data_IF_706722232476
#
_entry.id   IF_706722232476
#
_cell.length_a   1.000
_cell.length_b   1.000
_cell.length_c   1.000
_cell.angle_alpha   90.00
_cell.angle_beta   90.00
_cell.angle_gamma   90.00
#
_symmetry.space_group_name_H-M   'P 1'
#
loop_
_entity.id
_entity.type
_entity.pdbx_description
1 polymer ?
#
# COMPACT_ATOMS: atom_id res chain seq x y z
N UNK A 1 21.14 -23.75 11.60
CA UNK A 1 21.54 -22.75 12.10
C UNK A 1 20.70 -21.25 12.38
N UNK A 2 20.19 -21.22 14.01
CA UNK A 2 19.65 -20.40 14.34
C UNK A 2 20.00 -19.09 13.61
N UNK A 3 19.06 -18.36 12.85
CA UNK A 3 18.90 -17.03 12.12
C UNK A 3 19.01 -16.39 13.31
N UNK A 4 20.38 -15.54 14.10
CA UNK A 4 20.68 -15.17 15.53
C UNK A 4 19.16 -14.18 15.46
N UNK A 5 18.50 -14.13 16.54
CA UNK A 5 17.35 -13.30 16.97
C UNK A 5 16.50 -12.75 16.16
N UNK A 6 16.01 -12.82 15.18
CA UNK A 6 15.49 -12.79 14.57
C UNK A 6 13.77 -11.85 15.41
N UNK A 7 13.34 -11.03 15.43
CA UNK A 7 12.42 -11.20 16.47
C UNK A 7 10.99 -11.85 15.70
N UNK A 8 10.97 -12.42 14.80
CA UNK A 8 9.99 -13.07 13.99
C UNK A 8 10.55 -15.14 13.74
N UNK A 9 11.24 -15.29 14.51
CA UNK A 9 11.67 -16.58 14.09
C UNK A 9 10.51 -17.50 14.49
N UNK A 10 9.28 -16.70 15.02
CA UNK A 10 8.46 -17.45 15.18
C UNK A 10 7.26 -17.15 14.38
N UNK A 11 7.31 -17.19 13.29
CA UNK A 11 6.44 -16.17 11.81
C UNK A 11 7.30 -16.78 10.89
N UNK A 12 8.20 -18.31 11.23
CA UNK A 12 8.18 -18.71 9.84
C UNK A 12 7.40 -20.07 9.86
N UNK A 13 6.79 -20.00 7.70
CA UNK A 13 6.49 -21.18 7.57
C UNK A 13 6.99 -22.30 7.70
N UNK A 14 6.59 -23.53 8.44
CA UNK A 14 7.53 -24.89 8.71
C UNK A 14 7.45 -24.95 7.13
N UNK A 15 8.63 -26.37 6.65
CA UNK A 15 8.81 -26.49 5.32
C UNK A 15 7.92 -27.14 4.51
N UNK A 16 6.49 -27.82 5.42
CA UNK A 16 5.71 -28.37 4.45
C UNK A 16 4.49 -27.43 4.74
N UNK A 17 4.85 -25.87 5.08
CA UNK A 17 3.54 -25.29 4.58
C UNK A 17 2.22 -25.69 5.27
N UNK A 18 2.29 -26.59 6.41
CA UNK A 18 0.92 -27.21 6.86
C UNK A 18 -0.04 -26.38 7.52
N UNK A 19 0.92 -24.86 8.17
CA UNK A 19 0.09 -24.39 9.12
C UNK A 19 -1.38 -23.32 8.45
N UNK A 20 -2.21 -22.85 9.30
CA UNK A 20 -3.43 -22.25 8.60
C UNK A 20 -3.11 -21.00 7.98
N UNK A 21 -1.63 -20.42 8.06
CA UNK A 21 -1.52 -19.29 7.59
C UNK A 21 0.08 -19.35 7.25
N UNK A 22 0.10 -18.32 5.38
CA UNK A 22 1.29 -18.27 4.97
C UNK A 22 2.33 -16.88 5.15
N UNK A 23 3.20 -16.56 5.46
CA UNK A 23 3.79 -15.55 5.92
C UNK A 23 4.47 -14.75 4.34
N UNK A 24 3.76 -14.37 3.53
CA UNK A 24 4.41 -14.29 2.14
C UNK A 24 5.76 -13.45 1.88
N UNK A 25 6.87 -13.39 1.78
CA UNK A 25 7.53 -12.33 1.26
C UNK A 25 7.48 -11.80 -0.02
N UNK A 26 7.53 -10.54 -0.21
CA UNK A 26 6.87 -9.17 -1.09
C UNK A 26 6.76 -9.80 -2.55
N UNK A 27 8.12 -10.44 -2.77
CA UNK A 27 7.70 -11.28 -4.12
C UNK A 27 6.96 -12.07 -5.23
N UNK A 28 6.31 -11.40 -6.09
CA UNK A 28 5.54 -12.62 -6.97
C UNK A 28 4.16 -12.74 -6.17
N UNK A 29 3.18 -11.79 -5.75
CA UNK A 29 2.21 -11.71 -5.19
C UNK A 29 1.22 -12.70 -5.56
N UNK A 30 0.62 -12.73 -6.50
CA UNK A 30 -0.19 -13.53 -6.91
C UNK A 30 0.14 -14.90 -7.37
N UNK A 31 1.39 -15.29 -7.07
CA UNK A 31 2.02 -16.97 -7.52
C UNK A 31 1.45 -17.46 -5.64
N UNK A 32 1.86 -16.50 -5.03
CA UNK A 32 1.61 -16.93 -3.52
C UNK A 32 0.47 -17.70 -3.22
N UNK A 33 0.06 -16.56 -3.61
CA UNK A 33 -1.88 -16.13 -3.20
C UNK A 33 -2.57 -17.25 -3.66
N UNK A 34 -2.09 -18.43 -5.67
CA UNK A 34 -2.67 -18.83 -6.06
C UNK A 34 -2.33 -20.56 -5.34
N UNK A 35 -1.11 -20.40 -5.39
CA UNK A 35 0.02 -21.81 -4.16
C UNK A 35 -0.88 -22.21 -3.32
N UNK A 36 -1.81 -21.21 -1.92
CA UNK A 36 -1.95 -21.07 -1.38
C UNK A 36 -3.71 -20.79 -1.29
N UNK A 37 -4.03 -20.83 -1.71
CA UNK A 37 -5.64 -20.83 -2.64
C UNK A 37 -6.70 -20.56 -0.66
N UNK A 38 -6.23 -22.16 0.09
CA UNK A 38 -7.31 -22.35 1.07
C UNK A 38 -7.20 -21.55 2.46
N UNK A 39 -5.85 -20.60 2.41
CA UNK A 39 -4.73 -20.29 3.90
C UNK A 39 -5.19 -18.47 3.83
N UNK A 40 -4.78 -18.63 5.12
CA UNK A 40 -4.89 -16.69 5.21
C UNK A 40 -3.65 -16.29 5.14
N UNK A 41 -3.26 -15.72 3.90
CA UNK A 41 -2.04 -15.06 3.70
C UNK A 41 -1.70 -13.41 4.08
N UNK A 42 -0.85 -13.55 5.01
CA UNK A 42 0.32 -12.20 5.63
C UNK A 42 1.08 -11.64 5.09
N UNK A 43 1.32 -10.64 4.70
CA UNK A 43 2.97 -10.06 4.78
C UNK A 43 3.41 -8.94 5.87
N UNK A 44 4.58 -9.73 5.82
CA UNK A 44 5.47 -8.81 6.90
C UNK A 44 6.26 -7.85 6.48
N UNK A 45 5.63 -6.39 7.76
CA UNK A 45 6.07 -4.92 6.57
C UNK A 45 7.21 -4.66 8.31
N UNK A 46 8.04 -4.13 7.84
CA UNK A 46 9.14 -3.19 8.55
C UNK A 46 9.04 -1.77 8.47
N UNK A 47 10.09 -0.81 9.62
CA UNK A 47 10.70 0.14 9.25
C UNK A 47 11.72 0.68 9.23
N UNK A 48 12.80 0.85 9.09
CA UNK A 48 14.31 1.02 8.76
C UNK A 48 14.85 -0.34 8.42
N UNK A 49 16.42 0.05 7.90
CA UNK A 49 16.91 -0.35 7.19
C UNK A 49 16.96 -1.82 8.09
N UNK A 50 16.86 -3.41 8.23
CA UNK A 50 17.34 -4.64 8.70
C UNK A 50 18.85 -4.11 9.34
N UNK A 51 19.12 -4.28 10.36
CA UNK A 51 20.11 -4.27 11.59
C UNK A 51 20.26 -5.03 12.35
N UNK A 52 20.21 -5.98 12.76
CA UNK A 52 19.69 -7.22 14.36
C UNK A 52 20.38 -6.13 15.21
N UNK A 53 21.93 -6.16 14.77
CA UNK A 53 23.22 -5.22 16.22
C UNK A 53 22.63 -4.32 16.88
N UNK A 54 22.00 -3.51 15.90
CA UNK A 54 21.49 -2.00 15.97
C UNK A 54 20.06 -1.56 16.23
N UNK A 55 19.35 -3.07 16.78
CA UNK A 55 17.96 -3.10 17.20
C UNK A 55 16.95 -2.28 16.40
N UNK A 56 17.41 -3.16 14.80
CA UNK A 56 16.23 -3.25 13.99
C UNK A 56 15.57 -4.29 13.49
N UNK A 57 13.98 -4.58 13.34
CA UNK A 57 13.40 -3.22 12.79
C UNK A 57 12.67 -2.17 14.31
N UNK A 58 12.84 -0.75 13.52
CA UNK A 58 12.02 -0.05 15.00
C UNK A 58 11.12 -0.02 15.00
N UNK A 59 10.42 -0.54 14.11
CA UNK A 59 8.68 -1.14 13.80
C UNK A 59 8.43 -2.20 12.76
N UNK A 60 7.82 -2.94 13.57
CA UNK A 60 6.73 -3.80 12.50
C UNK A 60 5.64 -4.36 12.48
N UNK A 61 4.88 -4.83 11.80
CA UNK A 61 3.37 -5.64 12.01
C UNK A 61 3.39 -6.67 10.53
N UNK A 62 2.19 -7.26 11.00
CA UNK A 62 1.73 -8.37 10.29
C UNK A 62 0.44 -7.69 9.26
N UNK A 63 0.56 -7.67 8.16
CA UNK A 63 -1.04 -7.37 7.10
C UNK A 63 -1.41 -8.36 7.01
N UNK A 64 -2.61 -8.45 6.95
CA UNK A 64 -3.24 -9.48 6.41
C UNK A 64 -3.44 -8.79 4.95
N UNK A 65 -3.07 -10.06 4.03
CA UNK A 65 -3.40 -9.80 2.81
C UNK A 65 -4.54 -10.20 2.21
N UNK A 66 -6.00 -9.73 1.57
CA UNK A 66 -6.87 -9.37 0.90
C UNK A 66 -7.14 -9.86 -0.70
N UNK A 67 -7.34 -10.95 -1.31
CA UNK A 67 -7.31 -11.13 -2.53
C UNK A 67 -8.46 -11.15 -3.13
N UNK A 68 -8.99 -9.83 -3.96
CA UNK A 68 -10.32 -9.82 -4.67
C UNK A 68 -10.42 -9.75 -5.88
N UNK A 69 -11.70 -10.07 -6.76
CA UNK A 69 -11.94 -10.50 -8.29
C UNK A 69 -13.30 -9.70 -8.89
N UNK A 70 -13.07 -9.18 -9.71
CA UNK A 70 -14.49 -8.80 -10.01
C UNK A 70 -14.00 -7.77 -11.38
N UNK A 71 -15.41 -7.16 -12.63
CA UNK A 71 -15.10 -6.13 -13.64
C UNK A 71 -14.17 -4.77 -13.52
N UNK A 72 -14.60 -4.34 -11.71
CA UNK A 72 -13.79 -3.39 -11.22
C UNK A 72 -13.52 -3.66 -10.14
N UNK A 73 -12.33 -3.27 -9.74
CA UNK A 73 -11.76 -3.38 -7.74
C UNK A 73 -11.81 -1.82 -7.60
N UNK A 74 -12.06 -1.52 -6.06
CA UNK A 74 -12.14 -0.43 -5.48
C UNK A 74 -11.47 -0.49 -4.20
N UNK A 75 -10.04 -0.14 -4.03
CA UNK A 75 -9.68 0.16 -2.73
C UNK A 75 -9.73 1.55 -2.25
N UNK A 76 -10.13 1.70 -1.17
CA UNK A 76 -10.62 3.28 -0.53
C UNK A 76 -9.68 3.16 0.88
N UNK A 77 -9.15 4.80 1.17
CA UNK A 77 -8.70 4.90 2.30
C UNK A 77 -8.39 6.35 2.98
N UNK A 78 -8.55 6.03 3.61
CA UNK A 78 -7.86 7.97 4.89
C UNK A 78 -7.09 8.04 5.25
N UNK A 79 -6.59 9.00 5.04
CA UNK A 79 -5.22 9.32 5.70
C UNK A 79 -5.29 10.67 6.57
N UNK A 80 -4.66 10.49 7.84
CA UNK A 80 -4.79 11.52 8.80
C UNK A 80 -3.90 12.87 8.12
N UNK A 81 -3.76 13.88 8.18
CA UNK A 81 -3.06 15.12 7.46
C UNK A 81 -2.79 15.91 9.05
N UNK A 82 -1.55 16.05 9.18
CA UNK A 82 -1.08 17.07 10.22
C UNK A 82 -0.90 18.65 10.20
N UNK A 83 -1.86 18.56 11.28
CA UNK A 83 -1.86 20.50 11.66
C UNK A 83 -0.49 20.50 11.09
N UNK A 84 -0.58 22.24 10.53
CA UNK A 84 0.56 22.42 10.01
C UNK A 84 1.15 22.49 8.42
N UNK A 85 0.33 21.63 7.64
CA UNK A 85 0.35 21.02 6.81
C UNK A 85 0.13 22.46 5.68
N UNK A 86 0.94 22.80 4.91
CA UNK A 86 0.49 24.02 3.36
C UNK A 86 0.24 23.78 2.48
N UNK A 87 0.23 22.71 2.37
CA UNK A 87 -0.12 21.47 0.69
C UNK A 87 -0.28 20.27 1.06
N UNK A 88 -1.03 19.41 -0.05
CA UNK A 88 -1.10 18.11 -0.03
C UNK A 88 -1.22 17.92 -1.62
N UNK A 89 -0.43 17.07 -2.02
CA UNK A 89 -0.53 16.50 -3.62
C UNK A 89 -0.57 14.99 -3.62
N UNK A 90 -0.74 14.77 -4.85
CA UNK A 90 -0.84 13.00 -5.14
C UNK A 90 -0.16 12.92 -6.45
N UNK A 91 0.25 11.90 -6.38
CA UNK A 91 0.61 10.85 -7.92
C UNK A 91 0.12 9.41 -7.72
N UNK A 92 -0.80 9.19 -8.86
CA UNK A 92 -1.24 8.02 -9.09
C UNK A 92 0.16 7.43 -10.36
N UNK A 93 0.27 6.50 -10.04
CA UNK A 93 1.09 5.59 -11.14
C UNK A 93 0.62 4.17 -11.28
N UNK A 94 0.65 3.72 -12.99
CA UNK A 94 1.05 2.52 -13.44
C UNK A 94 1.90 2.09 -13.97
N UNK A 95 2.68 1.25 -14.96
CA UNK A 95 3.63 0.92 -15.73
C UNK A 95 3.47 1.57 -16.83
N UNK A 96 2.24 1.96 -17.20
CA UNK A 96 1.86 2.91 -18.40
C UNK A 96 2.12 4.46 -18.44
N UNK A 97 2.24 4.92 -17.33
CA UNK A 97 2.27 6.54 -16.75
C UNK A 97 2.23 7.11 -15.12
N UNK A 98 1.74 8.18 -15.45
CA UNK A 98 0.81 8.66 -13.77
C UNK A 98 0.49 9.82 -14.31
N UNK A 99 -0.42 10.21 -13.18
CA UNK A 99 -1.38 11.20 -13.02
C UNK A 99 -1.29 12.10 -11.71
N UNK A 100 -1.38 12.99 -11.95
CA UNK A 100 -1.20 14.32 -10.68
C UNK A 100 -2.61 14.91 -10.30
N UNK A 101 -2.64 15.27 -8.94
CA UNK A 101 -3.47 15.65 -8.33
C UNK A 101 -3.13 16.39 -7.44
N UNK A 102 -4.33 17.22 -6.45
CA UNK A 102 -4.39 18.07 -5.37
C UNK A 102 -5.18 18.23 -4.71
N UNK A 103 -5.03 18.61 -3.80
CA UNK A 103 -6.19 18.58 -2.49
C UNK A 103 -6.54 20.38 -2.63
N UNK A 104 -7.86 20.87 -2.97
CA UNK A 104 -8.41 22.24 -2.64
C UNK A 104 -8.05 23.08 -2.00
N UNK A 105 -8.29 22.12 -0.49
CA UNK A 105 -8.53 22.33 0.46
C UNK A 105 -7.34 21.52 1.53
N UNK A 106 -6.66 21.97 2.94
CA UNK A 106 -6.11 20.85 3.32
C UNK A 106 -7.05 20.67 4.36
N UNK A 107 -7.62 19.43 4.38
CA UNK A 107 -8.24 18.72 5.21
C UNK A 107 -7.79 17.87 6.38
N UNK A 108 -8.10 18.14 7.43
CA UNK A 108 -7.48 16.85 8.34
C UNK A 108 -7.21 15.23 8.24
N UNK A 109 -8.45 14.87 7.12
CA UNK A 109 -8.44 13.41 7.18
C UNK A 109 -8.83 14.04 5.40
N UNK A 110 -7.95 13.21 4.75
CA UNK A 110 -8.03 13.01 3.04
C UNK A 110 -8.30 11.44 2.60
N UNK A 111 -9.63 11.63 2.42
CA UNK A 111 -10.17 10.39 1.42
C UNK A 111 -9.84 9.98 0.26
N UNK A 112 -9.63 8.75 -0.25
CA UNK A 112 -9.01 8.80 -1.36
C UNK A 112 -9.49 7.27 -1.90
N UNK A 113 -10.46 7.02 -3.18
CA UNK A 113 -10.55 5.39 -3.97
C UNK A 113 -9.44 5.49 -4.99
N UNK A 114 -8.84 4.34 -4.99
CA UNK A 114 -7.92 4.06 -6.91
C UNK A 114 -9.44 2.90 -7.15
N UNK A 115 -9.85 3.24 -8.30
CA UNK A 115 -10.28 2.57 -9.09
C UNK A 115 -9.96 1.87 -10.28
N UNK A 116 -10.02 0.68 -10.46
CA UNK A 116 -9.44 -0.17 -11.17
C UNK A 116 -10.31 -1.23 -12.31
N UNK A 117 -10.23 -0.48 -13.61
CA UNK A 117 -10.59 -1.69 -14.61
C UNK A 117 -9.88 -2.30 -15.21
N UNK A 118 -10.36 -3.18 -16.10
CA UNK A 118 -9.48 -4.30 -16.75
C UNK A 118 -8.62 -2.75 -18.06
N UNK A 119 -8.77 -2.10 -18.49
CA UNK A 119 -8.14 -0.94 -19.10
C UNK A 119 -7.27 0.53 -18.11
N UNK A 120 -8.24 0.69 -17.34
CA UNK A 120 -8.15 2.34 -16.92
C UNK A 120 -7.99 1.91 -15.42
N UNK A 121 -7.08 2.91 -14.80
CA UNK A 121 -7.52 3.54 -12.82
C UNK A 121 -7.69 4.79 -13.00
N UNK A 122 -8.46 4.87 -12.18
CA UNK A 122 -8.54 6.38 -11.63
C UNK A 122 -8.81 6.89 -10.09
N UNK A 123 -9.12 7.87 -9.76
CA UNK A 123 -8.41 8.06 -8.55
C UNK A 123 -9.72 9.07 -8.00
N UNK A 124 -10.57 8.95 -7.56
CA UNK A 124 -11.60 9.26 -6.27
C UNK A 124 -11.54 9.97 -4.72
N UNK A 125 -12.21 10.99 -4.65
CA UNK A 125 -11.99 11.30 -3.28
C UNK A 125 -12.32 12.77 -3.23
N UNK A 126 -11.01 13.40 -2.21
CA UNK A 126 -10.88 14.62 -2.03
C UNK A 126 -9.61 15.02 -2.59
N UNK A 127 -8.98 14.54 -3.59
CA UNK A 127 -8.32 14.87 -4.55
C UNK A 127 -8.56 14.97 -6.23
N UNK A 128 -8.06 16.46 -6.52
CA UNK A 128 -8.48 16.55 -8.00
C UNK A 128 -7.60 16.98 -8.88
N UNK A 129 -7.83 16.36 -9.92
CA UNK A 129 -6.80 15.76 -11.26
C UNK A 129 -6.54 16.82 -11.53
N UNK A 130 -4.90 16.89 -12.12
CA UNK A 130 -4.43 18.18 -12.74
C UNK A 130 -4.48 18.22 -14.04
N UNK A 131 -4.89 16.74 -14.95
CA UNK A 131 -5.01 16.72 -16.10
C UNK A 131 -6.28 15.61 -16.27
N UNK A 132 -7.41 15.61 -17.62
CA UNK A 132 -7.92 14.99 -17.72
C UNK A 132 -7.95 13.69 -18.53
N UNK A 133 -6.58 12.95 -18.70
CA UNK A 133 -5.94 12.42 -19.53
C UNK A 133 -6.22 10.79 -18.14
N UNK A 134 -6.84 9.85 -19.15
CA UNK A 134 -6.85 8.47 -18.36
C UNK A 134 -5.32 7.69 -18.38
N UNK A 135 -5.45 7.28 -17.13
CA UNK A 135 -4.11 6.20 -16.58
C UNK A 135 -4.52 4.68 -17.22
N UNK A 136 -3.64 4.46 -18.36
CA UNK A 136 -3.86 2.97 -18.56
C UNK A 136 -3.83 1.61 -17.18
N UNK A 137 -3.77 0.49 -17.52
CA UNK A 137 -3.17 -0.68 -16.78
C UNK A 137 -3.67 -1.74 -17.48
N UNK A 138 -2.49 -2.75 -17.56
CA UNK A 138 -2.48 -4.03 -18.62
C UNK A 138 -1.97 -5.05 -17.49
N UNK A 139 -2.25 -6.03 -17.72
CA UNK A 139 -1.89 -7.38 -16.70
C UNK A 139 -1.38 -7.26 -15.78
N UNK A 140 -0.61 -7.74 -14.82
CA UNK A 140 0.41 -7.41 -13.86
C UNK A 140 0.83 -6.12 -13.60
N UNK A 141 0.20 -5.37 -12.73
CA UNK A 141 0.82 -4.12 -12.53
C UNK A 141 0.69 -4.10 -11.43
N UNK A 142 1.79 -2.89 -10.65
CA UNK A 142 1.47 -2.20 -9.23
C UNK A 142 1.03 -0.66 -9.17
N UNK A 143 -0.54 -0.50 -9.18
CA UNK A 143 -0.98 0.90 -9.10
C UNK A 143 -0.58 1.33 -7.79
N UNK A 144 0.79 2.40 -7.74
CA UNK A 144 1.09 3.41 -7.28
C UNK A 144 0.59 4.64 -6.78
N UNK A 145 -0.39 5.06 -5.52
CA UNK A 145 -0.85 5.61 -4.97
C UNK A 145 0.30 6.86 -3.98
N UNK A 146 0.91 7.83 -4.40
CA UNK A 146 1.97 8.60 -3.30
C UNK A 146 1.15 9.84 -3.12
N UNK A 147 0.52 10.13 -1.48
CA UNK A 147 -0.10 11.46 -1.38
C UNK A 147 0.79 11.86 -0.33
N UNK A 148 1.35 13.01 -0.66
CA UNK A 148 2.54 13.94 -0.41
C UNK A 148 1.85 15.05 0.40
N UNK A 149 2.37 14.93 1.82
CA UNK A 149 1.80 16.14 2.95
C UNK A 149 3.14 17.34 2.65
N UNK A 150 2.73 18.63 2.53
CA UNK A 150 3.97 19.45 2.46
C UNK A 150 4.32 20.17 3.77
N UNK A 151 4.85 20.67 4.63
CA UNK A 151 5.17 21.64 5.47
C UNK A 151 5.85 22.83 4.75
N UNK A 152 5.91 22.68 3.81
CA UNK A 152 6.46 23.67 3.53
C UNK A 152 8.20 23.68 3.52
N UNK A 153 9.11 25.15 4.23
CA UNK A 153 10.41 24.78 4.47
C UNK A 153 10.87 23.75 5.94
N UNK A 154 10.22 23.34 6.06
CA UNK A 154 10.45 22.04 7.44
C UNK A 154 10.37 20.68 6.61
N UNK A 155 9.74 20.24 4.93
CA UNK A 155 9.73 19.49 4.58
C UNK A 155 8.36 18.99 4.14
N UNK A 156 8.37 17.46 4.32
CA UNK A 156 7.25 16.62 4.16
C UNK A 156 7.54 15.12 4.11
N UNK A 157 6.53 14.67 3.90
CA UNK A 157 6.21 13.34 3.98
C UNK A 157 5.14 12.84 3.53
N UNK A 158 5.35 11.20 2.39
CA UNK A 158 4.39 10.68 1.73
C UNK A 158 3.52 9.65 2.54
N UNK A 159 2.42 9.60 2.37
CA UNK A 159 1.46 8.00 2.31
C UNK A 159 1.72 7.71 0.98
N UNK A 160 2.44 6.47 0.96
CA UNK A 160 2.53 5.73 -0.23
C UNK A 160 1.76 4.23 -0.23
N UNK A 161 0.82 3.98 -0.97
CA UNK A 161 0.01 2.67 -1.15
C UNK A 161 0.39 1.54 -2.77
N UNK A 162 0.81 0.70 -2.27
CA UNK A 162 1.14 0.04 -3.67
C UNK A 162 0.46 -1.22 -3.72
N UNK A 163 -0.94 -0.91 -4.65
CA UNK A 163 -1.65 -1.84 -5.29
C UNK A 163 -1.25 -2.92 -5.89
N UNK A 164 -0.75 -4.22 -5.74
CA UNK A 164 -1.09 -5.05 -6.76
C UNK A 164 -2.26 -5.36 -7.62
N UNK A 165 -2.45 -5.41 -8.93
CA UNK A 165 -3.03 -5.69 -9.81
C UNK A 165 -2.94 -6.83 -10.84
N UNK A 166 -4.13 -7.52 -11.81
CA UNK A 166 -4.12 -8.05 -12.46
C UNK A 166 -5.21 -7.86 -13.15
N UNK A 167 -5.05 -7.20 -14.30
CA UNK A 167 -6.02 -6.70 -15.71
C UNK A 167 -6.00 -7.42 -16.44
N UNK A 168 -5.62 -8.66 -16.58
CA UNK A 168 -5.99 -9.87 -17.92
C UNK A 168 -7.39 -10.70 -17.63
N UNK A 169 -8.42 -9.40 -18.04
CA UNK A 169 -10.13 -10.01 -18.17
C UNK A 169 -10.43 -9.58 -17.01
N UNK A 170 -10.75 -10.31 -15.82
CA UNK A 170 -11.40 -9.65 -14.93
C UNK A 170 -10.24 -9.27 -13.77
N UNK A 171 -10.28 -8.33 -13.45
CA UNK A 171 -9.44 -7.36 -12.29
C UNK A 171 -9.25 -7.67 -11.11
N UNK A 172 -7.94 -8.53 -10.68
CA UNK A 172 -7.69 -8.97 -9.68
C UNK A 172 -6.96 -8.10 -9.00
N UNK A 173 -7.14 -7.76 -7.13
CA UNK A 173 -6.17 -7.46 -6.73
C UNK A 173 -5.94 -7.87 -5.17
N UNK A 174 -4.65 -6.89 -5.00
CA UNK A 174 -4.20 -7.89 -2.99
C UNK A 174 -4.00 -6.04 -2.21
N UNK A 175 -4.66 -6.72 -1.36
CA UNK A 175 -4.44 -5.24 -0.14
C UNK A 175 -2.94 -5.05 -0.21
N UNK A 176 -3.44 -3.23 -0.43
CA UNK A 176 -2.07 -3.00 -0.90
C UNK A 176 -1.00 -3.05 0.15
N UNK A 177 0.40 -2.59 -0.11
CA UNK A 177 1.29 -2.24 0.80
C UNK A 177 1.27 -0.73 1.44
N UNK A 178 1.52 -0.35 2.53
CA UNK A 178 1.22 0.66 2.99
C UNK A 178 2.48 1.35 3.85
N UNK A 179 3.28 2.60 3.33
CA UNK A 179 4.51 3.21 3.86
C UNK A 179 3.85 4.43 4.17
N UNK A 180 4.83 5.02 5.42
CA UNK A 180 4.63 6.27 5.36
C UNK A 180 6.15 6.77 5.29
N UNK A 181 6.57 7.35 4.63
CA UNK A 181 7.86 8.06 3.75
C UNK A 181 8.25 9.26 4.02
N UNK A 182 8.92 9.46 5.06
CA UNK A 182 9.74 10.78 5.89
C UNK A 182 11.31 11.38 4.60
N UNK A 183 11.57 10.19 4.16
CA UNK A 183 12.96 10.63 3.70
C UNK A 183 12.87 9.29 2.03
N UNK A 184 13.03 9.71 1.01
CA UNK A 184 12.10 8.92 -0.27
C UNK A 184 13.76 7.95 -0.48
N UNK A 185 14.64 8.20 0.04
CA UNK A 185 15.95 6.82 -0.11
C UNK A 185 15.60 5.69 0.87
N UNK A 186 14.55 5.79 2.09
CA UNK A 186 14.15 5.09 3.00
C UNK A 186 12.89 4.25 2.66
N UNK A 187 12.49 4.38 1.34
CA UNK A 187 11.09 3.98 0.39
C UNK A 187 11.29 2.67 -0.12
N UNK A 188 10.35 2.25 -0.47
CA UNK A 188 10.20 1.10 -1.25
C UNK A 188 10.64 -0.76 -0.87
N UNK A 189 9.89 -0.40 0.51
CA UNK A 189 10.43 -1.63 0.74
C UNK A 189 10.45 -1.32 2.88
N UNK A 190 10.96 -0.16 3.22
CA UNK A 190 11.37 -0.36 5.00
C UNK A 190 11.33 0.78 4.86
N UNK A 191 10.13 1.33 4.86
CA UNK A 191 8.78 2.53 5.50
C UNK A 191 7.74 2.27 5.48
N UNK A 192 7.16 0.98 6.25
CA UNK A 192 6.08 0.40 6.38
C UNK A 192 5.02 1.91 7.46
N UNK A 193 4.12 2.05 6.99
CA UNK A 193 3.27 2.61 7.88
C UNK A 193 2.85 1.63 9.43
N UNK A 194 3.29 1.88 10.38
CA UNK A 194 2.77 0.89 11.64
C UNK A 194 2.74 1.95 11.91
N UNK A 195 0.46 1.94 12.98
CA UNK A 195 0.16 2.72 13.51
C UNK A 195 0.62 3.21 14.95
N UNK A 196 1.37 2.08 15.66
CA UNK A 196 1.87 2.43 16.82
C UNK A 196 2.85 3.25 16.92
N UNK A 197 3.40 3.37 16.03
CA UNK A 197 4.91 4.02 15.59
C UNK A 197 4.80 5.37 14.96
N UNK A 198 3.75 5.89 14.96
CA UNK A 198 3.48 7.06 14.28
C UNK A 198 2.75 7.96 14.75
N UNK A 199 3.42 9.60 14.38
CA UNK A 199 3.26 10.83 15.30
C UNK A 199 1.95 10.98 15.35
N UNK A 200 1.28 11.84 15.93
CA UNK A 200 -0.12 12.00 16.38
C UNK A 200 -0.71 13.01 15.19
N UNK A 201 -1.60 12.65 14.60
CA UNK A 201 -2.89 13.15 12.74
C UNK A 201 -1.87 12.23 11.69
N UNK A 202 -1.14 11.15 12.04
CA UNK A 202 -0.54 10.68 10.76
C UNK A 202 -1.35 9.28 11.33
N UNK A 203 -1.67 9.12 9.95
CA UNK A 203 -2.67 7.52 10.43
C UNK A 203 -3.15 7.31 9.07
N UNK A 204 -3.21 6.07 8.96
CA UNK A 204 -4.23 5.16 7.57
C UNK A 204 -5.41 4.40 8.57
N UNK A 205 -6.66 4.70 8.24
CA UNK A 205 -7.75 4.33 8.69
C UNK A 205 -8.73 3.95 7.59
N UNK A 206 -10.24 3.47 8.19
CA UNK A 206 -11.31 2.85 6.85
C UNK A 206 -10.59 2.47 5.49
N UNK A 207 -9.47 1.53 5.47
CA UNK A 207 -9.09 1.02 4.26
C UNK A 207 -9.82 -0.17 3.67
N UNK A 208 -10.59 -0.45 2.82
CA UNK A 208 -11.66 -1.73 2.06
C UNK A 208 -11.15 -1.85 1.01
N UNK A 209 -10.81 -2.93 0.71
CA UNK A 209 -10.57 -3.04 -0.93
C UNK A 209 -11.88 -4.43 -1.61
N UNK A 210 -12.85 -3.89 -2.50
CA UNK A 210 -13.75 -4.49 -2.71
C UNK A 210 -13.43 -4.76 -4.31
N UNK A 211 -14.41 -5.86 -4.95
CA UNK A 211 -14.60 -5.51 -6.06
C UNK A 211 -16.51 -6.24 -6.42
N UNK A 212 -16.34 -5.30 -7.70
CA UNK A 212 -17.51 -5.73 -8.32
C UNK A 212 -17.68 -6.37 -9.48
N UNK A 213 -18.45 -7.09 -9.25
CA UNK A 213 -19.24 -7.79 -11.17
C UNK A 213 -20.46 -6.95 -11.58
N UNK A 214 -20.26 -6.98 -12.96
CA UNK A 214 -21.46 -6.43 -13.48
C UNK A 214 -22.56 -7.99 -13.49
N UNK A 215 -23.86 -7.40 -13.50
CA UNK A 215 -24.80 -8.30 -12.95
C UNK A 215 -25.60 -8.57 -14.14
#
# INVERSE_FOLDING_TARGET
GDWLAHPFQYLRNDPGFDGRAVYAIDDEPFEVVNAFSDRHVYRYVYRGAWAPYAGSPTAARLQRVQNVSGDRVRYSSTVGIPDGAVGVSARLSTDDGSRYYTAPAIPRNLTSAIVVTNETVTLDGDLRPVSNETLGVEGRDTVRLSVFVDYGLSGGFSYRFALPVDADGEVRALSPRVERCRNPRACGGSAAYVPSASPDGVYVRETRLTAERNA
#
